data_IF_750086632697
#
_entry.id   IF_750086632697
#
_cell.length_a   1.000
_cell.length_b   1.000
_cell.length_c   1.000
_cell.angle_alpha   90.00
_cell.angle_beta   90.00
_cell.angle_gamma   90.00
#
_symmetry.space_group_name_H-M   'P 1'
#
loop_
_entity.id
_entity.type
_entity.pdbx_description
1 polymer ?
#
# COMPACT_ATOMS: atom_id res chain seq x y z
N UNK A 1 1.67 2.12 -1.60
CA UNK A 1 2.24 2.29 -2.27
C UNK A 1 2.59 0.98 -2.98
N UNK A 2 3.08 0.13 -2.05
CA UNK A 2 3.67 -1.16 -3.19
C UNK A 2 2.86 -1.92 -3.63
N UNK A 3 1.19 -1.74 -3.39
CA UNK A 3 0.25 -2.63 -3.99
C UNK A 3 -0.27 -2.08 -4.79
N UNK A 4 0.05 -0.51 -4.75
CA UNK A 4 -0.54 0.23 -6.42
C UNK A 4 0.47 -0.09 -7.36
N UNK A 5 1.96 -0.67 -7.07
CA UNK A 5 2.70 -0.37 -8.64
C UNK A 5 3.43 -2.16 -8.31
N UNK A 6 2.57 -3.32 -7.63
CA UNK A 6 3.13 -3.91 -7.49
C UNK A 6 2.00 -5.70 -7.93
N UNK A 7 1.83 -6.69 -8.30
CA UNK A 7 0.66 -7.62 -8.63
C UNK A 7 0.64 -8.38 -7.11
N UNK A 8 0.65 -8.06 -6.03
CA UNK A 8 0.52 -8.66 -4.81
C UNK A 8 -0.46 -7.86 -4.32
N UNK A 9 -1.57 -8.59 -3.33
CA UNK A 9 -2.64 -8.47 -2.31
C UNK A 9 -1.70 -7.97 -1.17
N UNK A 10 -1.80 -7.55 -0.69
CA UNK A 10 -2.14 -6.92 0.98
C UNK A 10 -3.31 -7.96 1.51
N UNK A 11 -2.53 -9.02 2.38
CA UNK A 11 -3.49 -9.56 3.68
C UNK A 11 -3.35 -8.58 4.63
N UNK A 12 -2.33 -8.23 5.60
CA UNK A 12 -2.27 -7.65 6.62
C UNK A 12 -1.36 -6.52 7.25
N UNK A 13 -0.88 -5.85 7.72
CA UNK A 13 0.20 -4.72 7.59
C UNK A 13 0.36 -4.50 9.46
N UNK A 14 1.44 -4.45 9.63
CA UNK A 14 2.08 -4.19 11.15
C UNK A 14 2.83 -2.54 11.07
N UNK A 15 2.68 -1.32 11.92
CA UNK A 15 3.71 -0.58 11.62
C UNK A 15 4.39 -0.53 12.64
N UNK A 16 5.80 -0.72 12.74
CA UNK A 16 6.55 -0.38 13.98
C UNK A 16 7.12 0.88 13.64
N UNK A 17 7.86 1.17 15.18
CA UNK A 17 8.91 2.46 15.44
C UNK A 17 9.81 2.34 14.45
N UNK A 18 10.67 1.00 14.76
CA UNK A 18 11.74 0.52 13.50
C UNK A 18 12.16 -0.23 12.52
N UNK A 19 10.82 -1.53 12.59
CA UNK A 19 10.87 -2.37 11.44
C UNK A 19 9.24 -2.54 11.72
N UNK A 20 9.03 -2.26 10.28
CA UNK A 20 7.48 -3.03 9.88
C UNK A 20 7.23 -3.60 8.72
N UNK A 21 5.89 -4.59 8.84
CA UNK A 21 5.60 -5.71 8.50
C UNK A 21 4.73 -5.81 7.36
N UNK A 22 4.66 -6.60 6.49
CA UNK A 22 3.45 -6.57 5.37
C UNK A 22 3.81 -7.98 4.92
N UNK A 23 2.14 -8.44 5.01
CA UNK A 23 2.21 -9.57 4.49
C UNK A 23 1.21 -9.83 3.24
N UNK A 24 2.03 -10.44 2.38
CA UNK A 24 1.17 -10.60 0.90
C UNK A 24 0.13 -11.79 0.49
N UNK A 25 -0.36 -11.98 -0.54
CA UNK A 25 -0.97 -12.63 -0.88
C UNK A 25 -0.50 -12.92 -2.52
N UNK A 26 0.49 -14.05 -2.64
CA UNK A 26 1.36 -14.26 -4.43
C UNK A 26 2.24 -15.11 -4.11
N UNK A 27 2.90 -14.93 -5.09
CA UNK A 27 4.56 -15.63 -5.15
C UNK A 27 5.30 -15.07 -4.87
N UNK A 28 5.82 -16.02 -3.53
CA UNK A 28 7.15 -15.09 -2.78
C UNK A 28 8.37 -15.14 -3.88
N UNK A 29 8.89 -16.14 -4.41
CA UNK A 29 10.14 -16.36 -5.39
C UNK A 29 9.83 -15.34 -6.66
N UNK A 30 8.58 -14.86 -6.93
CA UNK A 30 8.14 -13.83 -8.04
C UNK A 30 8.64 -12.34 -7.15
N UNK A 31 8.21 -12.11 -5.91
CA UNK A 31 8.77 -10.95 -5.41
C UNK A 31 10.04 -10.90 -4.95
N UNK A 32 10.84 -12.35 -5.21
CA UNK A 32 12.26 -12.07 -4.57
C UNK A 32 12.75 -11.61 -5.97
N UNK A 33 12.49 -12.32 -7.18
CA UNK A 33 12.98 -11.33 -8.46
C UNK A 33 12.96 -10.57 -8.74
N UNK A 34 11.07 -9.77 -8.36
CA UNK A 34 11.33 -8.34 -8.98
C UNK A 34 11.61 -7.68 -8.14
N UNK A 35 12.40 -7.86 -6.20
CA UNK A 35 12.49 -7.07 -5.69
C UNK A 35 13.29 -5.63 -5.62
N UNK A 36 14.36 -5.88 -6.65
CA UNK A 36 15.30 -4.64 -7.07
C UNK A 36 14.58 -3.90 -8.07
N UNK A 37 13.78 -4.14 -8.97
CA UNK A 37 12.87 -3.13 -9.83
C UNK A 37 11.85 -2.59 -9.16
N UNK A 38 11.41 -3.14 -7.78
CA UNK A 38 9.84 -3.00 -6.78
C UNK A 38 10.74 -1.79 -5.99
N UNK A 39 11.82 -1.75 -6.12
CA UNK A 39 12.63 -1.03 -5.56
C UNK A 39 12.99 0.02 -5.90
N UNK A 40 13.42 0.28 -6.68
CA UNK A 40 13.47 1.30 -7.65
C UNK A 40 12.21 1.62 -8.05
N UNK A 41 10.85 1.60 -8.46
CA UNK A 41 9.94 2.28 -8.93
C UNK A 41 8.88 2.74 -7.49
N UNK A 42 9.34 2.17 -6.30
CA UNK A 42 8.88 3.15 -5.22
C UNK A 42 9.27 4.15 -4.78
N UNK A 43 11.23 4.13 -5.50
CA UNK A 43 12.40 5.14 -4.54
C UNK A 43 11.46 6.27 -6.08
N UNK A 44 11.30 5.99 -7.19
CA UNK A 44 10.61 6.77 -8.16
C UNK A 44 9.11 7.41 -7.88
N UNK A 45 8.52 6.79 -7.15
CA UNK A 45 6.62 7.55 -6.77
C UNK A 45 7.13 8.51 -5.60
N UNK A 46 7.96 7.69 -4.48
CA UNK A 46 8.92 8.77 -3.40
C UNK A 46 9.26 10.18 -4.07
N UNK A 47 10.13 10.02 -5.01
CA UNK A 47 10.94 10.99 -5.57
C UNK A 47 9.52 11.81 -6.67
N UNK A 48 8.77 11.86 -6.99
CA UNK A 48 7.57 12.19 -7.23
C UNK A 48 6.74 13.11 -6.86
N UNK A 49 7.07 13.17 -5.59
CA UNK A 49 6.22 14.01 -4.59
C UNK A 49 4.67 13.92 -4.92
N UNK A 50 4.37 13.03 -4.73
CA UNK A 50 2.43 12.82 -4.87
C UNK A 50 1.89 13.68 -3.73
N UNK A 51 0.69 14.08 -3.92
CA UNK A 51 -0.34 14.96 -2.40
C UNK A 51 -1.10 13.71 -2.33
N UNK A 52 -1.27 13.29 -1.10
CA UNK A 52 -2.00 12.55 -0.31
C UNK A 52 -3.21 13.00 0.20
N UNK A 53 -4.42 12.89 -0.52
CA UNK A 53 -5.53 13.60 -0.11
C UNK A 53 -6.19 12.29 0.93
N UNK A 54 -7.08 12.91 1.18
CA UNK A 54 -8.01 12.40 2.17
C UNK A 54 -9.67 13.06 2.29
N UNK A 55 -10.52 11.67 1.62
CA UNK A 55 -12.04 12.44 0.83
C UNK A 55 -12.67 11.57 2.56
N UNK A 56 -14.00 12.26 2.58
CA UNK A 56 -14.66 11.30 3.29
C UNK A 56 -16.05 11.33 2.16
N UNK A 57 -15.92 9.89 1.59
CA UNK A 57 -17.61 9.46 0.79
C UNK A 57 -18.51 8.88 0.83
N UNK A 58 -19.68 8.99 0.46
CA UNK A 58 -21.10 8.01 0.31
C UNK A 58 -20.25 6.89 -0.19
N UNK A 59 -20.76 5.67 -0.47
CA UNK A 59 -20.62 4.35 -0.81
C UNK A 59 -21.47 4.03 -2.32
N UNK A 60 -22.15 5.44 -2.84
CA UNK A 60 -22.59 5.82 -3.73
C UNK A 60 -21.70 6.08 -4.81
N UNK A 61 -20.95 7.73 -4.40
CA UNK A 61 -19.71 8.27 -4.37
C UNK A 61 -18.63 7.28 -5.09
N UNK A 62 -18.52 6.61 -3.69
CA UNK A 62 -17.22 5.57 -4.18
C UNK A 62 -17.64 4.68 -5.34
N UNK A 63 -19.02 4.33 -5.23
CA UNK A 63 -19.20 3.08 -6.68
C UNK A 63 -19.21 3.71 -7.77
N UNK A 64 -19.20 5.40 -8.23
CA UNK A 64 -19.24 5.96 -9.35
C UNK A 64 -17.79 6.09 -9.74
N UNK A 65 -16.51 6.61 -8.97
CA UNK A 65 -15.38 6.40 -9.21
C UNK A 65 -15.17 4.91 -9.57
N UNK A 66 -15.48 3.46 -9.13
CA UNK A 66 -15.21 2.74 -9.80
C UNK A 66 -13.64 1.48 -9.01
N UNK A 67 -12.70 2.82 -9.04
CA UNK A 67 -11.50 2.04 -8.51
C UNK A 67 -10.88 2.82 -7.35
N UNK A 68 -11.52 1.96 -6.30
CA UNK A 68 -11.16 2.32 -4.62
C UNK A 68 -10.75 0.98 -4.42
N UNK A 69 -9.66 0.79 -3.60
CA UNK A 69 -9.48 -0.53 -3.19
C UNK A 69 -10.03 -0.72 -1.97
N UNK A 70 -9.94 -1.73 -1.32
CA UNK A 70 -10.60 -2.31 0.06
C UNK A 70 -11.64 -1.60 0.23
N UNK A 71 -12.57 -1.23 -0.68
CA UNK A 71 -14.50 -1.13 -0.98
C UNK A 71 -14.79 -1.82 -0.77
N UNK A 72 -15.76 -2.36 -0.19
CA UNK A 72 -16.96 -3.64 0.02
C UNK A 72 -18.46 -3.32 -0.20
N UNK A 73 -18.82 -3.20 -0.96
CA UNK A 73 -20.62 -2.98 -1.41
C UNK A 73 -21.19 -3.22 -0.17
N UNK A 74 -20.87 -3.86 1.35
CA UNK A 74 -21.78 -3.90 2.36
C UNK A 74 -21.25 -2.76 3.10
N UNK A 75 -20.77 -2.24 2.67
CA UNK A 75 -19.86 -0.66 3.80
C UNK A 75 -20.41 0.60 3.38
N UNK A 76 -21.32 1.09 4.47
CA UNK A 76 -22.57 2.23 5.03
C UNK A 76 -22.07 3.10 5.15
N UNK A 77 -22.71 4.18 4.64
CA UNK A 77 -22.28 5.69 5.73
C UNK A 77 -21.38 6.27 4.58
N UNK A 78 -20.96 6.83 5.55
CA UNK A 78 -19.79 7.82 4.95
C UNK A 78 -18.23 7.36 5.16
N UNK A 79 -17.70 6.93 4.23
CA UNK A 79 -16.32 6.27 4.48
C UNK A 79 -15.21 7.26 4.05
N UNK A 80 -14.09 7.22 4.93
CA UNK A 80 -12.86 7.68 4.87
C UNK A 80 -11.71 7.09 3.86
N UNK A 81 -11.54 7.90 2.30
CA UNK A 81 -11.46 7.26 1.28
C UNK A 81 -9.20 8.13 0.99
N UNK A 82 -8.51 7.25 1.16
CA UNK A 82 -7.15 7.98 0.78
C UNK A 82 -6.82 8.20 -0.04
N UNK A 83 -6.34 9.12 -1.42
CA UNK A 83 -5.82 8.61 -2.90
C UNK A 83 -4.36 9.32 -2.43
N UNK A 84 -3.36 8.28 -3.00
CA UNK A 84 -2.12 9.06 -3.51
C UNK A 84 -2.11 9.63 -5.00
N UNK A 85 -2.34 10.71 -5.13
CA UNK A 85 -2.47 11.12 -6.37
C UNK A 85 -2.23 10.93 -7.79
N UNK A 86 -2.90 10.48 -8.83
CA UNK A 86 -2.90 9.79 -9.72
C UNK A 86 -1.89 8.30 -9.70
N UNK A 87 -1.99 7.68 -8.71
CA UNK A 87 -1.64 6.35 -8.42
C UNK A 87 -2.69 5.57 -7.57
N UNK A 88 -3.71 5.69 -6.81
CA UNK A 88 -4.06 4.52 -6.20
C UNK A 88 -4.95 5.93 -5.11
N UNK A 89 -6.29 4.61 -4.61
CA UNK A 89 -7.36 5.21 -4.18
C UNK A 89 -7.78 4.17 -3.23
N UNK A 90 -8.11 4.31 -1.82
CA UNK A 90 -8.44 2.99 -0.94
C UNK A 90 -9.24 3.54 0.38
N UNK A 91 -10.21 2.52 0.59
CA UNK A 91 -10.59 2.94 2.36
C UNK A 91 -9.39 2.58 3.20
N UNK A 92 -9.26 3.39 3.79
CA UNK A 92 -8.12 3.27 5.08
C UNK A 92 -8.28 4.29 6.52
N UNK A 93 -8.83 4.10 7.36
CA UNK A 93 -8.86 4.44 8.50
C UNK A 93 -7.47 4.96 9.68
N UNK A 94 -6.01 4.26 9.24
CA UNK A 94 -4.85 4.54 9.33
C UNK A 94 -4.62 6.21 9.27
N UNK A 95 -3.22 6.68 9.81
CA UNK A 95 -3.03 8.16 9.57
C UNK A 95 -1.97 7.68 8.11
N UNK A 96 -1.88 8.86 7.63
CA UNK A 96 -0.61 8.95 6.38
C UNK A 96 -0.18 10.05 6.01
N UNK A 97 0.96 10.41 5.61
CA UNK A 97 1.89 11.28 5.00
C UNK A 97 0.71 12.36 4.27
N UNK A 98 1.65 13.35 4.61
CA UNK A 98 0.76 14.16 3.24
C UNK A 98 0.92 14.21 1.82
N UNK A 99 2.42 13.05 1.84
CA UNK A 99 3.24 13.61 0.69
C UNK A 99 4.04 12.49 0.54
N UNK A 100 4.53 11.86 -0.53
CA UNK A 100 5.49 10.83 -1.03
C UNK A 100 6.56 11.07 -0.44
N UNK A 101 6.84 11.96 -0.85
CA UNK A 101 8.32 12.58 -0.28
C UNK A 101 8.64 12.82 0.99
N UNK A 102 7.80 12.64 1.78
CA UNK A 102 8.38 12.10 3.62
C UNK A 102 8.57 10.99 3.69
N UNK A 103 8.02 9.57 3.19
CA UNK A 103 8.12 8.58 3.14
C UNK A 103 9.49 8.54 3.51
N UNK A 104 10.71 8.91 3.05
CA UNK A 104 11.77 8.85 2.93
C UNK A 104 12.25 7.44 2.31
N UNK A 105 13.38 6.92 2.67
CA UNK A 105 14.17 5.35 2.14
C UNK A 105 12.86 4.18 2.60
N UNK A 106 13.01 3.78 1.41
CA UNK A 106 12.40 2.17 2.03
C UNK A 106 12.97 1.19 2.42
N UNK A 107 13.82 0.03 3.11
CA UNK A 107 14.52 -1.01 3.28
C UNK A 107 14.32 -2.18 3.73
N UNK A 108 13.94 -2.93 2.37
CA UNK A 108 13.88 -4.57 2.71
C UNK A 108 14.54 -5.11 3.66
N UNK A 109 14.09 -5.89 4.51
CA UNK A 109 14.75 -6.24 5.70
C UNK A 109 14.53 -7.93 5.37
N UNK A 110 13.71 -8.63 6.03
CA UNK A 110 13.96 -10.12 5.62
C UNK A 110 11.96 -10.59 4.84
N UNK A 111 12.54 -11.37 4.14
CA UNK A 111 11.36 -12.08 3.23
C UNK A 111 11.10 -13.78 3.96
N UNK A 112 9.92 -13.77 4.17
CA UNK A 112 9.58 -15.13 4.61
C UNK A 112 8.25 -15.52 4.06
N UNK A 113 7.98 -17.23 4.11
CA UNK A 113 6.74 -18.19 3.60
C UNK A 113 6.14 -17.70 4.98
N UNK A 114 5.18 -17.45 5.12
CA UNK A 114 4.00 -17.63 6.07
C UNK A 114 3.01 -18.86 5.93
N UNK A 115 2.58 -19.33 4.78
CA UNK A 115 1.71 -20.40 4.31
C UNK A 115 2.02 -20.46 2.69
N UNK A 116 1.18 -21.29 2.23
CA UNK A 116 1.22 -22.13 0.50
C UNK A 116 1.45 -20.51 -0.40
N UNK A 117 0.60 -19.62 -0.28
CA UNK A 117 0.06 -18.24 -1.06
C UNK A 117 0.55 -17.23 -0.19
N UNK A 118 1.18 -16.89 0.89
CA UNK A 118 1.34 -15.82 1.94
C UNK A 118 2.69 -16.14 2.22
N UNK A 119 3.40 -14.57 2.06
CA UNK A 119 4.56 -14.46 2.50
C UNK A 119 4.37 -13.17 3.52
N UNK A 120 5.32 -12.50 4.24
CA UNK A 120 6.07 -11.48 4.64
C UNK A 120 7.24 -10.82 4.43
N UNK A 121 6.93 -9.61 4.61
CA UNK A 121 8.47 -8.84 4.39
C UNK A 121 8.35 -7.65 5.62
N UNK A 122 9.64 -7.64 5.98
CA UNK A 122 10.18 -7.10 6.87
C UNK A 122 10.39 -5.74 6.81
N UNK A 123 10.29 -4.83 6.62
CA UNK A 123 10.74 -3.33 5.93
C UNK A 123 11.32 -2.04 7.26
N UNK A 124 12.18 -1.55 6.92
CA UNK A 124 11.83 -0.26 7.92
C UNK A 124 12.61 0.91 6.75
N UNK A 125 12.24 2.30 7.75
CA UNK A 125 11.98 3.53 6.55
C UNK A 125 12.81 4.63 7.04
N UNK A 126 13.86 4.97 6.49
CA UNK A 126 14.06 6.48 7.24
C UNK A 126 14.38 7.54 6.83
#
# INVERSE_FOLDING_TARGET
LICAIAPFEMVRSFIGLEISRIDFRGNMDLFIQLKNELNLKIKKEILNSRIINIHYLTSEEIKQIGKVEEFKDNMKGILRVVEIENLDMRTCLGTHLLNTSLIGELNFKKIEKVKDDIFKINFSLN
#
